data_IF_254936511123
#
_entry.id   IF_254936511123
#
_cell.length_a   1.000
_cell.length_b   1.000
_cell.length_c   1.000
_cell.angle_alpha   90.00
_cell.angle_beta   90.00
_cell.angle_gamma   90.00
#
_symmetry.space_group_name_H-M   'P 1'
#
loop_
_entity.id
_entity.type
_entity.pdbx_description
1 polymer ?
#
# COMPACT_ATOMS: atom_id res chain seq x y z
N UNK A 1 -7.47 23.25 -4.01
CA UNK A 1 -6.28 22.64 -3.94
C UNK A 1 -5.98 21.50 -2.63
N UNK A 2 -6.17 21.98 -1.22
CA UNK A 2 -6.27 21.40 -0.27
C UNK A 2 -7.65 20.18 -0.52
N UNK A 3 -8.50 20.82 -0.68
CA UNK A 3 -10.00 20.09 -0.86
C UNK A 3 -9.64 18.88 -2.04
N UNK A 4 -8.87 19.34 -2.82
CA UNK A 4 -9.04 18.24 -3.77
C UNK A 4 -7.80 17.00 -3.24
N UNK A 5 -6.46 17.80 -2.92
CA UNK A 5 -5.78 16.66 -1.96
C UNK A 5 -6.41 15.80 -0.76
N UNK A 6 -7.30 16.38 -0.14
CA UNK A 6 -7.72 15.50 0.74
C UNK A 6 -8.76 14.80 0.23
N UNK A 7 -9.80 14.95 -0.92
CA UNK A 7 -10.44 13.84 -1.46
C UNK A 7 -9.70 12.80 -2.33
N UNK A 8 -8.51 13.54 -2.62
CA UNK A 8 -7.89 12.17 -3.53
C UNK A 8 -7.04 11.02 -2.59
N UNK A 9 -6.55 11.63 -1.52
CA UNK A 9 -6.35 11.10 -0.48
C UNK A 9 -7.16 9.96 0.06
N UNK A 10 -8.30 10.63 0.56
CA UNK A 10 -9.66 9.70 0.82
C UNK A 10 -10.58 9.26 -0.22
N UNK A 11 -10.01 9.10 -1.82
CA UNK A 11 -10.09 8.29 -2.72
C UNK A 11 -9.65 7.05 -2.89
N UNK A 12 -8.15 7.65 -2.36
CA UNK A 12 -7.03 5.76 -2.26
C UNK A 12 -7.31 5.12 -1.24
N UNK A 13 -7.95 5.38 -0.10
CA UNK A 13 -8.39 4.01 1.30
C UNK A 13 -9.14 3.60 0.54
N UNK A 14 -10.03 3.94 -0.87
CA UNK A 14 -11.09 2.08 -1.09
C UNK A 14 -10.06 1.59 -2.56
N UNK A 15 -8.97 1.90 -2.54
CA UNK A 15 -8.50 1.33 -3.64
C UNK A 15 -7.77 0.02 -2.95
N UNK A 16 -7.90 -0.49 -2.01
CA UNK A 16 -7.52 -1.85 -1.70
C UNK A 16 -8.32 -3.22 -2.23
N UNK A 17 -7.48 -3.94 -2.89
CA UNK A 17 -8.42 -4.77 -4.09
C UNK A 17 -8.26 -5.80 -3.05
N UNK A 18 -7.90 -6.19 -2.14
CA UNK A 18 -7.99 -7.26 -1.37
C UNK A 18 -8.97 -7.12 0.19
N UNK A 19 -9.61 -5.91 0.02
CA UNK A 19 -10.18 -5.99 0.69
C UNK A 19 -11.93 -5.34 0.74
N UNK A 20 -13.03 -5.99 0.75
CA UNK A 20 -14.25 -5.92 0.34
C UNK A 20 -14.64 -4.25 1.23
N UNK A 21 -14.38 -3.88 1.87
CA UNK A 21 -14.41 -2.99 2.64
C UNK A 21 -14.68 -1.30 2.20
N UNK A 22 -15.47 -0.35 2.82
CA UNK A 22 -15.55 0.61 2.25
C UNK A 22 -14.80 2.03 2.23
N UNK A 23 -13.72 1.64 3.15
CA UNK A 23 -12.70 2.60 3.18
C UNK A 23 -11.50 2.26 4.56
N UNK A 24 -10.32 2.14 4.04
CA UNK A 24 -9.43 1.54 4.77
C UNK A 24 -8.98 2.77 5.69
N UNK A 25 -7.79 2.66 6.50
CA UNK A 25 -7.88 3.30 7.96
C UNK A 25 -6.42 4.63 7.24
N UNK A 26 -5.86 3.75 6.01
CA UNK A 26 -4.69 4.54 5.25
C UNK A 26 -5.03 4.55 3.80
N UNK A 27 -4.53 6.18 3.14
CA UNK A 27 -4.64 5.74 1.71
C UNK A 27 -4.16 4.09 1.17
N UNK A 28 -4.21 3.42 -0.11
CA UNK A 28 -3.51 2.54 -0.49
C UNK A 28 -2.11 2.55 -0.63
N UNK A 29 -1.47 3.69 -1.01
CA UNK A 29 0.35 4.01 -1.40
C UNK A 29 0.60 3.80 0.13
N UNK A 30 0.44 4.19 1.33
CA UNK A 30 0.90 4.15 2.79
C UNK A 30 0.91 2.41 2.97
N UNK A 31 -0.44 1.83 2.62
CA UNK A 31 -0.51 0.46 2.99
C UNK A 31 0.14 -0.33 1.96
N UNK A 32 0.51 0.01 0.85
CA UNK A 32 1.81 -1.18 0.57
C UNK A 32 3.18 -0.89 0.50
N UNK A 33 3.05 0.70 0.83
CA UNK A 33 4.69 0.87 2.01
C UNK A 33 4.99 0.20 3.44
N UNK A 34 4.24 0.09 3.97
CA UNK A 34 4.06 -0.28 4.85
C UNK A 34 4.12 -2.27 5.11
N UNK A 35 3.86 -2.54 3.92
CA UNK A 35 3.67 -4.26 3.72
C UNK A 35 5.15 -4.27 3.43
N UNK A 36 5.27 -3.87 2.06
CA UNK A 36 6.66 -3.57 1.52
C UNK A 36 8.07 -3.36 2.35
N UNK A 37 8.16 -2.68 3.51
CA UNK A 37 8.86 -2.24 4.78
C UNK A 37 9.11 -3.48 5.45
N UNK A 38 7.51 -4.37 6.07
CA UNK A 38 7.45 -5.16 7.17
C UNK A 38 8.23 -6.81 6.30
N UNK A 39 7.97 -6.39 4.70
CA UNK A 39 8.56 -7.80 4.23
C UNK A 39 10.25 -7.41 4.24
N UNK A 40 10.42 -6.52 3.93
CA UNK A 40 12.44 -6.39 3.68
C UNK A 40 12.77 -6.71 4.74
N UNK A 41 11.91 -6.18 5.88
CA UNK A 41 12.60 -5.78 7.30
C UNK A 41 12.60 -7.56 7.76
N UNK A 42 11.65 -8.23 7.59
CA UNK A 42 11.75 -9.69 8.17
C UNK A 42 12.31 -10.66 6.91
N UNK A 43 13.47 -10.00 5.69
CA UNK A 43 14.23 -10.87 5.36
C UNK A 43 15.58 -10.73 5.45
N UNK A 44 16.07 -11.97 6.14
CA UNK A 44 17.35 -11.48 6.76
C UNK A 44 18.75 -11.08 5.44
N UNK A 45 17.91 -11.86 4.22
CA UNK A 45 18.75 -11.48 3.45
C UNK A 45 17.68 -11.31 1.89
N UNK A 46 18.00 -9.90 1.16
CA UNK A 46 16.97 -9.66 -0.29
C UNK A 46 17.80 -10.72 -1.21
N UNK A 47 17.37 -11.39 -2.07
CA UNK A 47 18.13 -11.54 -3.33
C UNK A 47 17.78 -10.33 -4.60
N UNK A 48 18.94 -10.22 -5.07
CA UNK A 48 19.44 -9.23 -6.47
C UNK A 48 18.18 -9.96 -7.59
N UNK A 49 16.93 -10.25 -7.54
CA UNK A 49 15.79 -10.50 -8.76
C UNK A 49 14.93 -9.52 -8.56
N UNK A 50 14.06 -9.57 -9.43
CA UNK A 50 13.12 -8.88 -9.57
C UNK A 50 11.65 -9.51 -8.90
N UNK A 51 11.17 -8.67 -7.77
CA UNK A 51 10.24 -9.36 -7.29
C UNK A 51 8.42 -8.70 -7.88
N UNK A 52 7.79 -9.61 -8.12
CA UNK A 52 5.80 -9.09 -8.57
C UNK A 52 5.56 -8.58 -7.75
N UNK A 53 5.31 -7.09 -7.89
CA UNK A 53 4.40 -5.51 -7.20
C UNK A 53 3.24 -6.62 -6.83
N UNK A 54 2.38 -7.52 -6.92
CA UNK A 54 1.34 -8.48 -6.11
C UNK A 54 1.64 -9.06 -4.77
N UNK A 55 3.20 -8.85 -4.75
CA UNK A 55 3.67 -9.66 -3.37
C UNK A 55 3.51 -9.22 -2.34
N UNK A 56 3.21 -7.55 -3.23
CA UNK A 56 2.84 -6.25 -1.29
C UNK A 56 1.70 -5.39 -2.04
N UNK A 57 0.74 -6.35 -2.63
CA UNK A 57 -0.65 -6.00 -2.42
C UNK A 57 -1.27 -6.58 -1.36
#
# INVERSE_FOLDING_TARGET
>A
MIDDLCRETLALTKMDWNNDGPYDRLPITLNFAGTLATMVKRMPKLAPHSYPVRLFM
#
